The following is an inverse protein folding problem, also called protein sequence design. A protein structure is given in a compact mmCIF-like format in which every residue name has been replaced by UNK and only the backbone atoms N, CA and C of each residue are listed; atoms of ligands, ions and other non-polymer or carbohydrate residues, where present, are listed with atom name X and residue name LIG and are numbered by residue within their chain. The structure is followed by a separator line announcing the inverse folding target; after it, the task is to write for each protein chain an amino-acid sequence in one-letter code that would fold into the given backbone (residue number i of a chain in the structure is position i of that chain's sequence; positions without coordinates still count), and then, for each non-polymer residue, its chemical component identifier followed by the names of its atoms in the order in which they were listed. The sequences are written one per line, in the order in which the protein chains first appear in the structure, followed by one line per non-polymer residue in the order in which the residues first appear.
data_IF_774669244630
#
_entry.id   IF_774669244630
#
_cell.length_a   1.000
_cell.length_b   1.000
_cell.length_c   1.000
_cell.angle_alpha   90.00
_cell.angle_beta   90.00
_cell.angle_gamma   90.00
#
_symmetry.space_group_name_H-M   'P 1'
#
loop_
_entity.id
_entity.type
_entity.pdbx_description
1 polymer ?
#
# COMPACT_ATOMS: atom_id res chain seq x y z
N UNK A 1 -16.05 0.22 32.03
CA UNK A 1 -17.08 0.69 32.66
C UNK A 1 -17.63 0.91 31.14
N UNK A 2 -16.90 2.00 30.64
CA UNK A 2 -17.74 2.36 28.98
C UNK A 2 -17.93 1.78 27.82
N UNK A 3 -16.69 0.57 28.00
CA UNK A 3 -16.48 -0.30 26.74
C UNK A 3 -18.22 -1.46 27.22
N UNK A 4 -18.25 -1.33 28.41
CA UNK A 4 -19.33 -2.47 29.12
C UNK A 4 -20.99 -2.09 28.57
N UNK A 5 -21.69 -1.69 27.36
CA UNK A 5 -22.69 -1.16 27.44
C UNK A 5 -23.67 -2.18 26.47
N UNK A 6 -24.78 -2.13 26.80
CA UNK A 6 -25.89 -2.28 25.94
C UNK A 6 -25.79 -1.85 24.52
N UNK A 7 -25.25 -2.90 23.14
CA UNK A 7 -25.69 -2.33 22.14
C UNK A 7 -27.37 -2.82 21.59
N UNK A 8 -27.44 -2.13 20.99
CA UNK A 8 -28.90 -2.33 20.47
C UNK A 8 -29.18 -2.10 19.27
N UNK A 9 -29.60 -2.94 18.41
CA UNK A 9 -29.96 -2.56 16.97
C UNK A 9 -31.62 -3.27 16.68
N UNK A 10 -32.31 -2.23 16.30
CA UNK A 10 -33.81 -2.35 16.35
C UNK A 10 -34.46 -2.98 17.73
N UNK A 11 -35.02 -4.45 17.63
CA UNK A 11 -34.89 -5.26 19.03
C UNK A 11 -34.19 -6.11 19.51
N UNK A 12 -33.11 -6.25 18.85
CA UNK A 12 -32.14 -7.26 19.26
C UNK A 12 -30.90 -6.42 20.05
N UNK A 13 -30.87 -6.74 21.66
CA UNK A 13 -30.39 -6.14 22.19
C UNK A 13 -28.80 -7.17 22.98
N UNK A 14 -27.47 -7.01 22.87
CA UNK A 14 -26.74 -7.67 23.50
C UNK A 14 -26.13 -6.64 24.36
N UNK A 15 -25.30 -7.14 25.69
CA UNK A 15 -24.24 -6.67 26.22
C UNK A 15 -22.70 -6.90 26.00
N UNK A 16 -22.09 -5.95 25.30
CA UNK A 16 -20.59 -6.19 24.92
C UNK A 16 -19.59 -6.26 26.05
N UNK A 17 -19.22 -7.66 26.61
CA UNK A 17 -18.90 -7.39 27.91
C UNK A 17 -16.91 -8.55 27.26
N UNK A 18 -16.84 -8.05 25.73
CA UNK A 18 -15.43 -8.69 25.38
C UNK A 18 -14.77 -7.87 24.59
N UNK A 19 -15.33 -7.33 23.72
CA UNK A 19 -14.62 -5.98 22.99
C UNK A 19 -14.56 -4.56 23.40
N UNK A 20 -13.91 -4.00 22.40
CA UNK A 20 -13.67 -2.28 22.63
C UNK A 20 -14.95 -1.55 21.30
N UNK A 21 -15.22 -0.78 22.02
CA UNK A 21 -16.24 0.05 21.31
C UNK A 21 -15.63 1.07 20.46
N UNK A 22 -15.17 0.94 18.64
CA UNK A 22 -14.66 1.75 18.09
C UNK A 22 -14.90 3.30 18.01
N UNK A 23 -15.85 3.14 18.17
CA UNK A 23 -17.14 4.57 18.48
C UNK A 23 -17.22 5.57 19.69
N UNK A 24 -16.10 5.08 20.59
CA UNK A 24 -15.69 6.17 21.69
C UNK A 24 -15.17 7.18 21.00
N UNK A 25 -15.05 8.29 22.21
CA UNK A 25 -13.95 9.11 21.25
C UNK A 25 -12.58 8.84 21.62
N UNK A 26 -12.14 8.42 22.72
CA UNK A 26 -11.19 7.64 23.36
C UNK A 26 -10.82 6.43 22.91
N UNK A 27 -11.22 5.66 21.77
CA UNK A 27 -11.20 4.28 21.39
C UNK A 27 -9.96 4.27 20.95
N UNK A 28 -9.80 5.46 19.96
CA UNK A 28 -8.22 5.54 19.40
C UNK A 28 -6.95 5.24 20.18
N UNK A 29 -6.91 6.12 21.40
CA UNK A 29 -5.96 6.00 22.68
C UNK A 29 -5.96 4.57 23.30
N UNK A 30 -7.02 4.11 23.44
CA UNK A 30 -6.65 2.83 23.53
C UNK A 30 -6.47 1.62 23.16
N UNK A 31 -6.54 1.43 21.47
CA UNK A 31 -6.04 0.51 20.83
C UNK A 31 -4.95 1.26 20.18
N UNK A 32 -4.54 2.25 19.96
CA UNK A 32 -3.21 2.70 20.38
C UNK A 32 -2.38 2.03 21.39
N UNK A 33 -2.33 2.37 22.77
CA UNK A 33 -1.92 1.63 24.05
C UNK A 33 -2.15 0.24 23.66
N UNK A 34 -2.96 -0.18 23.36
CA UNK A 34 -2.64 -2.05 23.69
C UNK A 34 -2.23 -2.43 22.31
N UNK A 35 -2.04 -1.85 21.32
CA UNK A 35 -0.96 -2.02 19.69
C UNK A 35 0.46 -1.72 20.35
N UNK A 36 0.65 -0.73 21.40
CA UNK A 36 1.90 -0.92 21.75
C UNK A 36 2.12 -1.76 22.90
N UNK A 37 1.65 -2.51 23.60
CA UNK A 37 1.90 -3.73 24.13
C UNK A 37 2.02 -5.09 23.36
N UNK A 38 1.46 -4.86 22.57
CA UNK A 38 2.04 -5.69 21.22
C UNK A 38 3.56 -5.39 20.56
N UNK A 39 3.44 -4.33 20.36
CA UNK A 39 4.64 -3.89 19.73
C UNK A 39 6.09 -4.80 20.68
N UNK A 40 5.58 -4.41 22.21
CA UNK A 40 6.49 -5.11 22.79
C UNK A 40 6.98 -6.77 22.80
N UNK A 41 5.94 -7.03 22.77
CA UNK A 41 6.04 -8.52 22.48
C UNK A 41 6.29 -9.12 21.26
N UNK A 42 6.32 -8.40 19.98
CA UNK A 42 6.92 -8.41 18.73
C UNK A 42 8.40 -8.09 18.69
N UNK A 43 8.91 -7.02 19.39
CA UNK A 43 10.02 -6.67 19.49
C UNK A 43 11.03 -6.92 20.51
N UNK A 44 10.37 -7.31 21.71
CA UNK A 44 11.27 -7.77 23.01
C UNK A 44 12.02 -6.41 23.50
N UNK A 45 11.62 -6.32 25.11
CA UNK A 45 12.09 -4.95 25.46
C UNK A 45 13.55 -4.64 25.21
N UNK A 46 14.64 -5.20 24.70
CA UNK A 46 16.04 -4.78 24.72
C UNK A 46 15.73 -4.11 23.39
N UNK A 47 15.20 -4.67 22.44
CA UNK A 47 15.15 -3.96 20.70
C UNK A 47 14.28 -2.64 21.00
N UNK A 48 13.08 -2.77 21.61
CA UNK A 48 11.88 -1.73 21.52
C UNK A 48 13.02 -0.39 21.99
N UNK A 49 13.55 -0.84 23.19
CA UNK A 49 14.51 0.38 24.05
C UNK A 49 15.72 1.07 23.33
N UNK A 50 15.85 0.27 22.04
CA UNK A 50 17.41 0.69 21.31
C UNK A 50 16.68 1.54 19.85
N UNK A 51 15.42 1.03 19.87
CA UNK A 51 14.72 2.03 18.81
C UNK A 51 13.74 3.18 19.39
N UNK A 52 13.71 3.01 20.65
CA UNK A 52 12.87 4.22 21.47
C UNK A 52 14.28 5.03 21.46
N UNK A 53 14.94 4.80 22.12
CA UNK A 53 16.36 5.47 22.61
C UNK A 53 16.20 6.22 24.22
N UNK A 54 16.96 6.28 24.92
CA UNK A 54 16.81 6.80 26.38
C UNK A 54 15.94 7.45 26.75
N UNK A 55 15.25 7.37 27.63
CA UNK A 55 14.52 8.27 27.59
C UNK A 55 14.51 9.89 28.28
N UNK A 56 15.55 10.08 28.48
CA UNK A 56 15.79 11.51 28.45
C UNK A 56 16.57 12.44 26.96
N UNK A 57 16.76 11.19 26.06
CA UNK A 57 16.83 11.59 24.27
C UNK A 57 16.13 10.65 23.79
N UNK A 58 14.57 10.74 23.44
CA UNK A 58 14.17 10.22 22.68
C UNK A 58 15.12 9.94 21.22
N UNK A 59 14.72 8.85 20.18
CA UNK A 59 15.49 8.49 19.09
C UNK A 59 14.15 9.11 17.67
N UNK A 60 14.66 9.98 16.82
CA UNK A 60 13.45 10.04 15.80
C UNK A 60 13.14 8.85 14.74
N UNK A 61 11.92 9.42 14.41
CA UNK A 61 11.53 8.29 13.58
C UNK A 61 12.88 7.52 12.86
N UNK A 62 12.85 6.16 12.67
CA UNK A 62 13.00 4.91 11.90
C UNK A 62 15.22 5.87 12.19
N UNK A 63 15.34 6.25 13.24
CA UNK A 63 16.62 6.73 13.48
C UNK A 63 17.79 5.79 14.57
N UNK A 64 18.58 5.97 14.67
CA UNK A 64 19.52 5.19 16.17
C UNK A 64 20.62 6.55 16.41
N UNK A 65 20.84 5.80 17.90
CA UNK A 65 22.18 6.39 18.13
C UNK A 65 22.98 6.14 18.04
N UNK A 66 23.60 5.07 17.01
CA UNK A 66 24.55 4.73 16.52
C UNK A 66 24.70 3.46 15.50
N UNK A 67 25.54 3.21 14.39
CA UNK A 67 25.51 1.97 13.57
C UNK A 67 25.36 1.11 14.48
N UNK A 68 26.45 0.52 15.72
CA UNK A 68 26.61 -0.43 16.14
C UNK A 68 24.65 -0.81 16.71
N UNK A 69 24.24 0.08 17.47
CA UNK A 69 22.85 -0.08 17.97
C UNK A 69 21.78 -0.42 16.80
N UNK A 70 22.43 -0.12 15.74
CA UNK A 70 21.22 0.05 14.75
C UNK A 70 22.22 -2.11 14.24
N UNK A 71 23.07 -2.04 14.00
CA UNK A 71 23.49 -3.32 13.90
C UNK A 71 24.04 -4.67 14.91
N UNK A 72 23.38 -4.51 16.08
CA UNK A 72 23.26 -5.58 17.04
C UNK A 72 22.26 -6.33 16.92
N UNK A 73 20.99 -6.02 15.85
CA UNK A 73 20.21 -7.06 15.97
C UNK A 73 19.32 -7.13 14.77
N UNK A 74 18.69 -8.55 14.23
CA UNK A 74 18.22 -8.22 13.10
C UNK A 74 17.24 -7.21 12.46
N UNK A 75 16.22 -7.17 13.57
CA UNK A 75 15.20 -6.17 13.31
C UNK A 75 15.53 -5.03 13.38
N UNK A 76 15.74 -4.10 12.16
CA UNK A 76 16.22 -2.87 11.75
C UNK A 76 15.36 -1.91 11.54
N UNK A 77 13.65 -2.29 11.71
CA UNK A 77 12.96 -0.67 11.21
C UNK A 77 11.79 -1.56 11.80
N UNK A 78 10.99 -0.75 12.50
CA UNK A 78 9.95 -1.05 12.52
C UNK A 78 9.01 -0.13 12.37
N UNK A 79 7.21 -0.28 12.41
CA UNK A 79 6.22 1.05 12.23
C UNK A 79 5.38 0.28 12.19
N UNK A 80 3.81 0.74 12.87
CA UNK A 80 2.85 0.17 13.37
C UNK A 80 1.79 1.21 12.82
N UNK A 81 0.90 1.18 12.01
CA UNK A 81 -0.12 2.18 11.71
C UNK A 81 -1.14 1.26 11.75
N UNK A 82 -1.98 1.85 12.88
CA UNK A 82 -3.23 1.24 13.94
C UNK A 82 -3.23 -0.32 14.18
N UNK A 83 -3.41 -0.94 12.75
CA UNK A 83 -2.99 -2.31 12.91
C UNK A 83 -2.60 -3.19 12.20
N UNK A 84 -1.63 -2.86 11.00
CA UNK A 84 -1.21 -2.95 10.47
C UNK A 84 0.81 -2.66 10.86
N UNK A 85 1.16 -3.71 10.83
CA UNK A 85 2.73 -4.19 11.15
C UNK A 85 3.46 -4.28 10.13
N UNK A 86 4.70 -3.42 9.85
CA UNK A 86 5.88 -3.33 8.85
C UNK A 86 7.00 -3.53 9.78
N UNK A 87 7.96 -4.60 9.43
CA UNK A 87 9.43 -4.89 9.69
C UNK A 87 10.00 -5.13 8.76
N UNK A 88 11.71 -4.22 9.13
CA UNK A 88 12.27 -4.95 7.87
C UNK A 88 13.76 -5.03 8.72
N UNK A 89 13.87 -6.18 8.58
CA UNK A 89 14.89 -7.66 8.81
C UNK A 89 16.14 -7.03 7.96
N UNK A 90 17.42 -7.56 8.79
CA UNK A 90 18.57 -8.26 7.86
C UNK A 90 18.89 -9.00 8.25
N UNK A 91 19.27 -9.90 7.95
CA UNK A 91 20.19 -11.28 8.55
C UNK A 91 21.60 -11.35 8.10
N UNK A 92 22.26 -12.24 8.45
CA UNK A 92 23.62 -12.39 7.51
C UNK A 92 22.80 -14.01 7.53
N UNK A 93 24.33 -14.23 6.32
CA UNK A 93 24.19 -15.90 6.28
C UNK A 93 24.02 -17.01 6.96
N UNK A 94 24.36 -16.36 8.37
CA UNK A 94 24.29 -17.90 9.43
C UNK A 94 23.39 -17.82 9.91
N UNK A 95 22.72 -16.27 10.46
CA UNK A 95 21.25 -16.13 10.64
C UNK A 95 20.37 -16.41 9.92
N UNK A 96 20.52 -16.73 8.79
CA UNK A 96 19.58 -16.94 7.66
C UNK A 96 19.23 -18.21 7.60
N UNK A 97 20.57 -18.66 7.47
CA UNK A 97 20.73 -20.60 7.67
C UNK A 97 20.21 -20.84 9.27
N UNK A 98 20.47 -20.77 10.02
CA UNK A 98 19.58 -21.04 11.23
C UNK A 98 18.73 -21.15 10.99
N UNK A 99 17.51 -19.61 10.88
CA UNK A 99 16.19 -19.74 11.15
C UNK A 99 15.58 -20.40 10.12
N UNK A 100 16.07 -20.56 9.24
CA UNK A 100 15.32 -21.37 7.81
C UNK A 100 15.30 -22.74 8.68
N UNK A 101 16.78 -23.34 8.99
CA UNK A 101 16.89 -24.66 9.52
C UNK A 101 16.09 -24.80 11.00
N UNK A 102 15.76 -23.82 12.04
CA UNK A 102 14.85 -24.55 12.65
C UNK A 102 13.34 -24.28 12.40
N UNK A 103 13.12 -23.27 11.30
CA UNK A 103 11.70 -23.12 10.72
C UNK A 103 11.09 -24.65 10.03
N UNK A 104 12.24 -25.42 9.40
CA UNK A 104 11.80 -26.80 8.64
C UNK A 104 12.08 -27.86 9.83
N UNK A 105 12.89 -27.75 10.78
CA UNK A 105 12.83 -28.78 12.01
C UNK A 105 10.90 -28.95 12.59
N UNK A 106 10.69 -27.70 12.54
CA UNK A 106 9.07 -28.11 13.08
C UNK A 106 7.76 -28.31 12.36
N UNK A 107 8.24 -27.60 10.97
CA UNK A 107 7.44 -27.49 9.61
C UNK A 107 8.24 -28.14 8.36
N UNK A 108 8.34 -29.53 8.35
CA UNK A 108 9.52 -30.01 7.16
C UNK A 108 8.75 -30.68 6.12
N UNK A 109 9.59 -29.58 4.84
CA UNK A 109 9.03 -29.71 3.34
C UNK A 109 9.54 -30.66 2.73
N UNK A 110 9.19 -31.93 2.79
CA UNK A 110 10.02 -32.69 1.57
C UNK A 110 9.90 -32.68 0.59
N UNK A 111 8.47 -32.50 -0.05
CA UNK A 111 8.05 -32.08 -1.40
C UNK A 111 8.14 -30.17 -2.06
N UNK A 112 8.90 -29.84 -1.42
CA UNK A 112 9.20 -28.39 -1.99
C UNK A 112 7.90 -27.81 -2.09
N UNK A 113 6.94 -28.15 -1.36
CA UNK A 113 5.48 -27.28 -0.97
C UNK A 113 5.26 -26.02 -0.70
N UNK A 114 6.61 -25.83 0.13
CA UNK A 114 6.78 -24.29 0.50
C UNK A 114 6.41 -22.97 -0.45
N UNK A 115 6.85 -23.32 -1.81
CA UNK A 115 6.61 -22.32 -2.69
C UNK A 115 5.13 -22.21 -3.39
N UNK A 116 3.94 -23.19 -2.82
CA UNK A 116 2.67 -22.94 -3.25
C UNK A 116 2.07 -22.08 -2.15
N UNK A 117 1.39 -21.30 -2.96
CA UNK A 117 0.59 -20.23 -2.20
C UNK A 117 1.53 -19.16 -1.15
N UNK A 118 2.75 -19.40 -1.93
CA UNK A 118 3.26 -17.84 -0.98
C UNK A 118 2.76 -16.58 -1.93
N UNK A 119 2.99 -15.88 -1.23
CA UNK A 119 1.63 -14.13 -1.98
C UNK A 119 2.76 -13.18 -2.82
N UNK A 120 1.98 -12.94 -4.19
CA UNK A 120 2.72 -12.68 -5.01
C UNK A 120 1.69 -11.18 -5.31
N UNK A 121 2.74 -9.67 -5.40
CA UNK A 121 2.21 -9.06 -5.96
C UNK A 121 1.65 -8.59 -7.16
N UNK A 122 0.96 -9.14 -7.80
CA UNK A 122 0.22 -8.82 -9.60
C UNK A 122 0.20 -7.62 -9.60
N UNK A 123 0.40 -6.93 -8.97
CA UNK A 123 0.29 -5.55 -9.56
C UNK A 123 1.81 -5.31 -10.41
N UNK A 124 2.21 -5.61 -10.33
CA UNK A 124 4.09 -5.67 -10.85
C UNK A 124 4.14 -6.31 -11.97
N UNK A 125 4.60 -6.28 -13.30
CA UNK A 125 5.15 -7.23 -14.08
C UNK A 125 5.92 -8.65 -13.23
N UNK A 126 6.08 -9.97 -14.38
CA UNK A 126 6.52 -10.67 -14.23
C UNK A 126 8.29 -10.45 -13.27
N UNK A 127 8.77 -9.58 -14.55
CA UNK A 127 10.28 -9.53 -13.80
C UNK A 127 10.40 -8.78 -12.55
N UNK A 128 9.59 -8.05 -12.44
CA UNK A 128 9.69 -6.91 -11.33
C UNK A 128 9.42 -7.63 -10.06
N UNK A 129 8.20 -8.93 -10.06
CA UNK A 129 8.31 -9.12 -8.90
C UNK A 129 9.08 -9.95 -8.14
N UNK A 130 8.83 -10.51 -6.75
CA UNK A 130 9.78 -11.16 -6.20
C UNK A 130 9.77 -12.78 -6.89
N UNK A 131 10.87 -13.13 -7.27
CA UNK A 131 11.17 -14.73 -7.75
C UNK A 131 11.58 -15.98 -6.25
N UNK A 132 10.31 -16.80 -6.85
CA UNK A 132 9.96 -17.58 -5.62
C UNK A 132 11.59 -18.66 -5.47
N UNK A 133 12.77 -18.57 -5.05
CA UNK A 133 13.97 -19.23 -4.69
C UNK A 133 13.49 -19.94 -3.42
N UNK A 134 13.33 -21.11 -3.49
CA UNK A 134 13.54 -21.78 -2.48
C UNK A 134 14.06 -21.62 -1.19
N UNK A 135 15.69 -21.22 -1.16
CA UNK A 135 15.91 -20.56 0.23
C UNK A 135 14.90 -19.18 0.78
N UNK A 136 14.64 -18.40 -0.30
CA UNK A 136 13.91 -16.94 -0.09
C UNK A 136 12.48 -17.35 0.39
N UNK A 137 12.17 -18.02 -0.46
CA UNK A 137 10.91 -18.25 0.02
C UNK A 137 10.60 -19.49 1.87
N UNK A 138 11.48 -19.92 1.69
CA UNK A 138 11.80 -20.54 3.14
C UNK A 138 12.28 -19.68 4.37
N UNK A 139 13.07 -18.20 4.06
CA UNK A 139 13.35 -17.09 4.52
C UNK A 139 12.10 -16.71 5.43
N UNK A 140 11.19 -16.38 3.40
CA UNK A 140 10.68 -15.65 3.82
C UNK A 140 8.94 -16.28 5.41
N UNK A 141 8.98 -17.40 4.98
CA UNK A 141 7.86 -18.38 5.51
C UNK A 141 8.60 -18.21 7.43
N UNK A 142 9.54 -18.95 7.45
CA UNK A 142 10.06 -18.65 8.16
C UNK A 142 10.49 -17.80 9.43
N UNK A 143 10.79 -16.48 8.56
CA UNK A 143 10.52 -15.15 9.01
C UNK A 143 8.91 -14.54 9.97
N UNK A 144 7.70 -15.01 9.20
CA UNK A 144 6.65 -14.76 9.03
C UNK A 144 6.12 -15.99 10.47
N UNK A 145 6.66 -17.34 10.67
CA UNK A 145 6.63 -18.18 11.12
C UNK A 145 7.00 -17.87 12.82
N UNK A 146 8.54 -17.57 12.78
CA UNK A 146 8.93 -16.28 14.08
C UNK A 146 7.82 -15.53 14.89
N UNK A 147 8.05 -14.38 13.97
CA UNK A 147 7.28 -13.57 14.18
C UNK A 147 5.81 -13.90 14.98
N UNK A 148 5.12 -14.86 14.09
CA UNK A 148 3.45 -15.43 14.56
C UNK A 148 3.73 -16.12 15.98
N UNK A 149 4.87 -16.73 16.56
CA UNK A 149 5.04 -17.51 17.54
C UNK A 149 5.19 -16.53 18.46
N UNK A 150 5.83 -15.32 18.40
CA UNK A 150 6.08 -13.81 19.36
C UNK A 150 4.15 -13.88 20.38
N UNK A 151 3.13 -13.65 19.24
CA UNK A 151 2.09 -13.33 19.70
C UNK A 151 1.56 -14.42 20.04
N UNK A 152 0.44 -14.12 21.74
CA UNK A 152 -0.12 -15.37 22.27
C UNK A 152 -1.33 -14.92 21.00
N UNK A 153 -1.68 -16.35 20.75
CA UNK A 153 -2.78 -16.34 19.79
C UNK A 153 -4.14 -15.41 20.55
N UNK A 154 -4.86 -15.62 21.92
CA UNK A 154 -5.45 -15.31 23.23
C UNK A 154 -5.98 -13.44 22.88
N UNK A 155 -4.14 -13.02 22.63
CA UNK A 155 -4.33 -11.47 22.64
C UNK A 155 -4.57 -11.12 21.06
N UNK A 156 -4.04 -11.61 20.39
CA UNK A 156 -3.66 -11.33 18.76
C UNK A 156 -3.39 -12.39 17.95
N UNK A 157 -3.59 -12.67 16.56
CA UNK A 157 -2.93 -13.60 15.65
C UNK A 157 -2.00 -12.91 14.70
N UNK A 158 -1.58 -13.04 13.49
CA UNK A 158 -1.51 -12.98 12.78
C UNK A 158 -1.79 -14.04 11.36
N UNK A 159 -1.92 -13.83 10.00
CA UNK A 159 -2.52 -14.82 9.10
C UNK A 159 -1.71 -14.62 7.90
N UNK A 160 -1.44 -16.02 7.29
CA UNK A 160 -0.56 -15.57 6.18
C UNK A 160 -1.24 -15.25 4.99
N UNK A 161 -2.32 -15.31 4.73
CA UNK A 161 -3.01 -14.98 3.75
C UNK A 161 -3.49 -13.56 3.68
N UNK A 162 -3.00 -12.58 4.51
CA UNK A 162 -3.71 -11.58 4.92
C UNK A 162 -1.71 -11.13 4.91
N UNK A 163 -0.74 -11.27 4.99
CA UNK A 163 0.43 -11.09 5.46
C UNK A 163 1.45 -11.34 4.03
N UNK A 164 2.48 -10.37 3.84
CA UNK A 164 3.08 -10.31 2.61
C UNK A 164 4.35 -10.19 3.36
N UNK A 165 5.77 -10.82 2.72
CA UNK A 165 6.79 -10.96 3.21
C UNK A 165 7.64 -11.15 1.67
N UNK A 166 8.35 -9.97 1.47
CA UNK A 166 9.49 -9.72 0.60
C UNK A 166 10.76 -9.88 0.72
N UNK A 167 11.48 -10.55 0.43
CA UNK A 167 13.12 -10.98 0.52
C UNK A 167 13.48 -10.54 -0.74
N UNK A 168 14.66 -9.58 -0.63
CA UNK A 168 15.55 -8.84 -0.86
C UNK A 168 17.30 -9.80 -1.35
N UNK A 169 17.60 -10.89 -1.74
CA UNK A 169 18.82 -11.67 -2.15
C UNK A 169 19.61 -11.36 -3.10
N UNK A 170 20.45 -12.02 -3.51
CA UNK A 170 21.39 -12.16 -4.63
C UNK A 170 20.38 -12.75 -5.63
N UNK A 171 19.29 -13.29 -5.91
CA UNK A 171 19.06 -13.55 -6.77
C UNK A 171 17.24 -12.55 -6.85
N UNK A 172 16.98 -12.00 -5.89
CA UNK A 172 16.07 -11.22 -5.87
C UNK A 172 16.40 -9.16 -5.80
N UNK A 173 16.71 -8.73 -6.58
CA UNK A 173 16.81 -7.20 -6.84
C UNK A 173 15.84 -6.24 -6.26
N UNK A 174 14.82 -6.31 -6.49
CA UNK A 174 13.70 -5.68 -5.19
C UNK A 174 13.02 -5.96 -3.91
N UNK A 175 13.13 -5.22 -3.50
CA UNK A 175 12.25 -5.15 -2.12
C UNK A 175 10.78 -4.41 -2.81
N UNK A 176 10.26 -4.98 -2.41
CA UNK A 176 8.42 -5.05 -2.41
C UNK A 176 7.78 -5.05 -1.08
N UNK A 177 6.61 -4.19 -1.12
CA UNK A 177 6.07 -3.62 0.30
C UNK A 177 4.72 -2.95 0.11
N UNK A 178 3.61 -2.85 0.02
CA UNK A 178 2.49 -1.27 0.25
C UNK A 178 2.69 -1.10 1.88
N UNK A 179 1.90 0.17 1.95
CA UNK A 179 2.10 1.16 2.44
C UNK A 179 1.24 2.34 2.87
N UNK A 180 -0.15 2.26 3.41
CA UNK A 180 -0.96 3.20 2.87
C UNK A 180 -1.57 3.28 1.68
N UNK A 181 -1.89 2.44 1.13
CA UNK A 181 -2.60 2.03 -0.08
C UNK A 181 -1.81 2.23 -1.35
N UNK A 182 -0.20 3.06 -1.11
CA UNK A 182 0.33 2.86 -1.88
C UNK A 182 1.07 1.80 -2.12
N UNK A 183 1.52 1.02 -3.46
CA UNK A 183 2.14 -0.53 -3.76
C UNK A 183 3.54 0.12 -4.04
N UNK A 184 4.89 -0.27 -3.24
CA UNK A 184 5.67 0.11 -3.54
C UNK A 184 7.00 -0.89 -4.30
N UNK A 185 7.67 -0.46 -5.23
CA UNK A 185 9.37 -1.56 -5.42
C UNK A 185 9.93 -0.58 -5.34
N UNK A 186 11.23 -0.65 -4.58
CA UNK A 186 12.09 0.07 -4.68
C UNK A 186 13.76 -1.12 -5.08
N UNK A 187 14.38 -0.47 -5.66
CA UNK A 187 15.70 -0.90 -6.64
C UNK A 187 16.83 -0.06 -5.92
N UNK A 188 17.88 -0.89 -5.54
CA UNK A 188 19.35 -0.72 -5.95
C UNK A 188 20.11 -0.07 -7.34
N UNK A 189 20.46 1.70 -7.44
CA UNK A 189 21.27 1.45 -8.18
C UNK A 189 22.07 0.94 -8.79
N UNK A 190 23.00 0.21 -8.01
CA UNK A 190 24.15 -1.22 -7.97
C UNK A 190 23.50 -2.41 -9.03
N UNK A 191 21.76 -2.64 -8.57
CA UNK A 191 21.26 -3.79 -9.06
C UNK A 191 20.43 -3.87 -10.26
N UNK A 192 20.23 -1.97 -10.96
CA UNK A 192 20.20 -1.96 -12.04
C UNK A 192 20.49 -2.25 -13.55
N UNK A 193 21.83 -2.42 -13.78
CA UNK A 193 22.96 -2.74 -14.43
C UNK A 193 22.26 -4.03 -15.00
N UNK A 194 21.32 -4.83 -14.70
CA UNK A 194 20.86 -6.16 -15.82
C UNK A 194 19.46 -6.32 -15.48
N UNK A 195 18.83 -5.02 -15.09
CA UNK A 195 16.93 -5.11 -15.66
C UNK A 195 16.65 -3.78 -15.92
N UNK A 196 16.36 -3.93 -17.20
CA UNK A 196 15.67 -2.37 -17.80
C UNK A 196 16.81 -1.23 -17.93
N UNK A 197 17.41 -1.27 -18.85
CA UNK A 197 18.41 0.15 -19.23
C UNK A 197 17.59 1.32 -19.37
N UNK A 198 16.11 0.87 -20.03
CA UNK A 198 15.04 1.70 -20.34
C UNK A 198 14.27 3.00 -19.79
N UNK A 199 14.52 2.85 -17.85
CA UNK A 199 14.19 3.70 -16.98
C UNK A 199 14.79 4.96 -16.75
N UNK A 200 16.16 4.53 -17.20
CA UNK A 200 17.29 5.97 -17.08
C UNK A 200 17.48 6.08 -18.18
N UNK A 201 17.32 6.73 -19.05
CA UNK A 201 18.02 7.50 -20.30
C UNK A 201 18.66 8.53 -19.40
N UNK A 202 19.62 8.68 -18.99
CA UNK A 202 20.72 9.55 -18.50
C UNK A 202 20.38 10.66 -19.84
N UNK A 203 20.04 11.67 -19.75
CA UNK A 203 20.13 13.16 -20.74
C UNK A 203 21.28 13.46 -19.95
N UNK A 204 21.97 14.37 -21.26
CA UNK A 204 23.05 14.80 -21.30
C UNK A 204 23.18 16.24 -20.29
N UNK A 205 22.09 16.54 -19.38
CA UNK A 205 22.33 17.94 -18.43
C UNK A 205 22.13 16.73 -16.95
N UNK A 206 22.01 16.08 -16.92
CA UNK A 206 21.35 15.17 -15.47
C UNK A 206 20.48 14.66 -14.93
N UNK A 207 19.61 15.38 -15.57
CA UNK A 207 18.06 15.45 -15.03
C UNK A 207 17.52 13.96 -16.06
N UNK A 208 17.56 12.81 -15.33
CA UNK A 208 16.76 11.59 -15.45
C UNK A 208 15.85 12.28 -16.11
N UNK A 209 15.01 11.49 -16.77
CA UNK A 209 13.89 11.56 -17.59
C UNK A 209 12.85 10.32 -16.72
N UNK A 210 12.60 11.01 -15.67
CA UNK A 210 11.68 10.43 -14.62
C UNK A 210 10.03 10.46 -15.15
N UNK A 211 9.49 9.10 -15.28
CA UNK A 211 8.48 9.13 -15.15
C UNK A 211 7.68 9.69 -14.09
N UNK A 212 6.68 10.86 -14.41
CA UNK A 212 6.56 11.55 -13.16
C UNK A 212 5.31 10.39 -11.98
N UNK A 213 6.30 9.13 -11.69
CA UNK A 213 5.89 8.33 -10.20
C UNK A 213 6.46 7.59 -9.96
N UNK A 214 7.93 7.99 -9.77
CA UNK A 214 9.01 7.09 -9.67
C UNK A 214 9.98 8.54 -8.65
N UNK A 215 10.49 8.36 -7.82
CA UNK A 215 11.38 8.94 -5.84
C UNK A 215 12.74 8.05 -6.66
N UNK A 216 13.58 9.12 -6.65
CA UNK A 216 14.84 8.87 -6.29
C UNK A 216 15.32 9.26 -5.11
N UNK A 217 15.77 8.01 -4.60
CA UNK A 217 16.35 8.04 -2.70
C UNK A 217 17.56 8.33 -2.95
N UNK A 218 18.05 9.13 -1.96
CA UNK A 218 19.57 10.20 -1.70
C UNK A 218 19.62 9.19 -0.35
N UNK A 219 21.02 8.73 -0.35
CA UNK A 219 21.66 8.62 0.75
C UNK A 219 22.18 9.64 1.36
N UNK A 220 21.74 9.78 3.02
CA UNK A 220 22.06 11.20 4.01
C UNK A 220 23.47 11.65 3.48
N UNK A 221 23.92 10.11 4.34
CA UNK A 221 25.58 10.69 4.28
C UNK A 221 26.56 11.27 2.89
N UNK A 222 26.39 10.11 2.20
CA UNK A 222 26.89 10.70 0.77
C UNK A 222 26.39 11.60 -0.03
N UNK A 223 25.11 12.13 -0.28
CA UNK A 223 24.43 12.64 -0.84
C UNK A 223 24.29 12.27 -2.20
N UNK A 224 24.35 10.63 -2.35
CA UNK A 224 24.43 10.16 -3.82
C UNK A 224 23.19 9.62 -3.98
N UNK A 225 22.49 9.64 -5.32
CA UNK A 225 21.03 8.61 -5.66
C UNK A 225 21.23 7.58 -5.81
N UNK A 226 21.12 6.79 -4.68
CA UNK A 226 21.40 5.21 -4.12
C UNK A 226 20.29 4.08 -4.63
N UNK A 227 19.26 4.34 -4.58
CA UNK A 227 17.74 3.81 -5.08
C UNK A 227 17.13 4.35 -5.65
N UNK A 228 16.34 3.52 -6.42
CA UNK A 228 14.84 4.16 -6.99
C UNK A 228 13.72 3.43 -6.26
N UNK A 229 12.38 4.17 -6.13
CA UNK A 229 11.50 3.59 -5.87
C UNK A 229 10.07 3.71 -6.90
N UNK A 230 9.53 3.31 -7.32
CA UNK A 230 8.42 3.42 -8.30
C UNK A 230 7.29 2.67 -7.40
N UNK A 231 6.31 3.93 -7.73
CA UNK A 231 5.00 3.82 -6.77
C UNK A 231 4.19 3.41 -7.54
N UNK A 232 3.07 2.86 -6.88
CA UNK A 232 1.41 2.54 -7.93
C UNK A 232 0.49 2.61 -6.58
N UNK A 233 -0.92 2.49 -7.44
CA UNK A 233 -2.33 2.74 -5.99
C UNK A 233 -2.26 1.08 -6.34
N UNK A 234 -2.79 0.76 -4.82
CA UNK A 234 -3.39 -0.10 -4.55
C UNK A 234 -4.21 -1.06 -4.61
N UNK A 235 -4.32 -2.17 -5.51
CA UNK A 235 -5.83 -2.91 -5.97
C UNK A 235 -7.14 -2.48 -4.86
N UNK A 236 -7.12 -2.53 -3.85
CA UNK A 236 -7.90 -2.40 -2.49
C UNK A 236 -8.39 -0.94 -3.16
N UNK A 237 -7.12 0.08 -2.88
CA UNK A 237 -7.61 1.32 -2.81
C UNK A 237 -8.25 2.10 -4.00
N UNK A 238 -8.28 1.34 -5.32
CA UNK A 238 -8.96 1.29 -6.59
C UNK A 238 -10.32 0.61 -6.32
N UNK A 239 -10.17 -0.12 -5.58
CA UNK A 239 -11.74 -0.94 -5.78
C UNK A 239 -12.59 0.01 -4.46
N UNK A 240 -12.03 0.49 -3.63
CA UNK A 240 -12.63 1.18 -2.76
C UNK A 240 -13.01 2.61 -3.33
N UNK A 241 -12.34 3.21 -4.40
CA UNK A 241 -12.96 4.38 -5.28
C UNK A 241 -14.31 4.22 -6.29
N UNK A 242 -13.86 2.83 -6.95
CA UNK A 242 -15.18 2.91 -7.62
C UNK A 242 -16.70 2.37 -6.59
N UNK A 243 -16.06 2.00 -5.08
CA UNK A 243 -17.33 1.49 -4.54
C UNK A 243 -18.22 3.20 -4.16
N UNK A 244 -16.97 3.97 -3.98
CA UNK A 244 -17.30 5.27 -3.48
C UNK A 244 -18.14 5.73 -4.36
N UNK A 245 -17.68 6.01 -5.91
CA UNK A 245 -18.38 6.16 -7.24
C UNK A 245 -20.22 5.47 -6.88
N UNK A 246 -19.54 3.99 -6.82
CA UNK A 246 -21.18 3.74 -6.90
C UNK A 246 -22.06 4.15 -6.07
N UNK A 247 -21.58 4.25 -4.60
CA UNK A 247 -22.62 4.19 -3.43
C UNK A 247 -23.03 6.39 -3.96
N UNK A 248 -22.58 7.19 -4.50
CA UNK A 248 -22.80 8.21 -5.18
C UNK A 248 -24.13 8.01 -6.42
N UNK A 249 -23.72 7.34 -6.79
CA UNK A 249 -25.20 6.84 -8.09
C UNK A 249 -26.04 6.13 -7.44
N UNK A 250 -26.01 5.50 -6.70
CA UNK A 250 -27.09 4.82 -5.97
C UNK A 250 -27.73 5.62 -4.76
N UNK A 251 -27.20 6.68 -4.40
CA UNK A 251 -27.56 7.96 -3.45
C UNK A 251 -28.13 8.59 -4.56
N UNK A 252 -28.34 9.17 -5.78
CA UNK A 252 -28.66 9.99 -6.87
C UNK A 252 -29.96 10.15 -7.16
N UNK A 253 -31.29 9.57 -6.49
CA UNK A 253 -32.35 9.51 -7.31
C UNK A 253 -33.05 10.52 -7.57
N UNK A 254 -33.09 11.41 -6.55
CA UNK A 254 -33.71 12.81 -6.94
C UNK A 254 -33.06 13.83 -6.93
N UNK A 255 -31.41 13.84 -6.63
CA UNK A 255 -30.60 14.90 -6.36
C UNK A 255 -30.56 15.97 -7.02
N UNK A 256 -29.99 17.07 -6.94
CA UNK A 256 -30.02 18.17 -7.89
C UNK A 256 -28.58 17.62 -8.63
N UNK A 257 -28.05 18.06 -9.76
CA UNK A 257 -27.00 17.77 -10.96
C UNK A 257 -25.77 17.94 -10.03
N UNK A 258 -25.86 19.56 -9.76
CA UNK A 258 -24.86 20.47 -9.06
C UNK A 258 -24.47 19.31 -7.67
N UNK A 259 -25.32 18.65 -6.86
CA UNK A 259 -24.76 17.98 -5.89
C UNK A 259 -24.24 16.64 -6.47
N UNK A 260 -24.59 15.99 -7.58
CA UNK A 260 -24.00 14.84 -8.17
C UNK A 260 -22.25 14.63 -8.12
N UNK A 261 -22.37 16.09 -8.70
CA UNK A 261 -20.94 16.61 -9.54
C UNK A 261 -19.89 17.15 -8.03
N UNK A 262 -20.66 17.47 -7.34
CA UNK A 262 -19.65 17.99 -6.22
C UNK A 262 -19.41 16.31 -5.32
N UNK A 263 -20.41 15.75 -5.36
CA UNK A 263 -19.62 14.73 -4.79
C UNK A 263 -18.59 14.37 -5.56
N UNK A 264 -18.78 13.90 -6.51
CA UNK A 264 -17.31 13.40 -7.67
C UNK A 264 -16.62 14.03 -7.69
N UNK A 265 -16.42 15.34 -7.47
CA UNK A 265 -15.21 16.54 -7.45
C UNK A 265 -14.93 16.18 -5.92
N UNK A 266 -15.72 16.20 -4.81
CA UNK A 266 -14.61 15.54 -3.60
C UNK A 266 -14.01 14.09 -3.40
N UNK A 267 -15.06 12.81 -4.02
CA UNK A 267 -13.97 12.10 -4.06
C UNK A 267 -12.66 11.81 -5.16
N UNK A 268 -12.67 12.67 -6.12
CA UNK A 268 -11.92 12.86 -7.00
C UNK A 268 -10.60 13.46 -6.80
N UNK A 269 -10.73 14.81 -6.14
CA UNK A 269 -9.92 15.83 -5.18
C UNK A 269 -9.39 14.30 -4.02
N UNK A 270 -9.80 13.98 -3.34
CA UNK A 270 -9.53 13.33 -2.24
C UNK A 270 -8.70 12.16 -3.19
N UNK A 271 -8.87 11.40 -3.64
CA UNK A 271 -7.98 10.23 -4.56
C UNK A 271 -7.02 10.85 -5.02
N UNK A 272 -6.49 11.79 -5.93
CA UNK A 272 -5.39 13.05 -6.75
C UNK A 272 -4.59 13.70 -5.93
N UNK A 273 -5.50 14.27 -4.59
CA UNK A 273 -4.24 14.94 -3.96
C UNK A 273 -3.65 13.92 -2.55
N UNK A 274 -4.24 12.58 -2.41
CA UNK A 274 -3.81 11.57 -2.06
C UNK A 274 -2.44 10.66 -2.22
N UNK A 275 -2.99 10.23 -3.49
CA UNK A 275 -1.84 9.27 -4.19
C UNK A 275 -1.30 10.25 -5.57
N UNK A 276 -1.73 11.49 -5.96
CA UNK A 276 -0.47 12.27 -6.53
C UNK A 276 0.10 11.61 -8.07
N UNK A 277 1.24 11.43 -8.23
CA UNK A 277 2.36 10.91 -8.42
C UNK A 277 1.68 9.16 -8.98
N UNK A 278 1.48 8.35 -8.10
CA UNK A 278 1.19 7.17 -7.86
C UNK A 278 -0.29 7.00 -9.02
N UNK A 279 -0.94 7.92 -9.01
CA UNK A 279 -1.76 7.63 -9.84
C UNK A 279 -1.54 7.22 -11.67
N UNK A 280 -0.17 8.15 -11.94
CA UNK A 280 0.06 8.18 -13.39
C UNK A 280 0.98 7.13 -13.81
N UNK A 281 1.63 6.20 -12.75
CA UNK A 281 2.01 4.86 -13.31
C UNK A 281 1.13 3.83 -13.47
N UNK A 282 -0.14 3.68 -12.64
CA UNK A 282 -1.52 2.81 -12.55
C UNK A 282 -2.05 3.26 -13.88
N UNK A 283 -2.26 2.44 -14.53
CA UNK A 283 -2.89 2.30 -15.82
C UNK A 283 -4.88 1.79 -15.23
N UNK A 284 -4.70 0.81 -14.65
CA UNK A 284 -5.81 0.06 -14.16
C UNK A 284 -6.55 1.46 -13.47
N UNK A 285 -6.31 2.36 -12.66
CA UNK A 285 -6.90 3.27 -12.08
C UNK A 285 -7.49 4.13 -12.51
N UNK A 286 -6.63 4.64 -14.17
CA UNK A 286 -6.48 5.54 -15.37
C UNK A 286 -8.14 5.35 -16.15
N UNK A 287 -7.64 4.00 -16.13
CA UNK A 287 -8.67 3.23 -17.12
C UNK A 287 -10.35 3.67 -16.32
N UNK A 288 -9.79 2.79 -15.04
CA UNK A 288 -11.48 3.24 -13.94
C UNK A 288 -11.85 4.84 -13.81
N UNK A 289 -11.01 5.42 -13.66
CA UNK A 289 -11.13 6.98 -13.79
C UNK A 289 -12.20 7.78 -15.30
N UNK A 290 -11.70 7.50 -16.11
CA UNK A 290 -12.82 7.38 -17.72
C UNK A 290 -13.66 6.60 -17.61
N UNK A 291 -13.66 5.73 -16.78
CA UNK A 291 -15.04 4.62 -16.90
C UNK A 291 -16.52 5.18 -15.72
N UNK A 292 -15.76 5.43 -14.51
CA UNK A 292 -16.36 6.83 -13.31
C UNK A 292 -16.79 7.85 -13.84
N UNK A 293 -15.81 8.46 -14.59
CA UNK A 293 -16.40 10.35 -14.82
C UNK A 293 -17.45 10.05 -15.74
N UNK A 294 -17.72 8.99 -16.73
CA UNK A 294 -18.53 8.82 -18.12
C UNK A 294 -19.69 7.97 -17.26
N UNK A 295 -19.82 7.15 -15.75
CA UNK A 295 -20.96 6.88 -15.21
C UNK A 295 -21.61 7.77 -14.79
N UNK A 296 -20.64 9.26 -14.06
CA UNK A 296 -21.64 9.98 -13.44
C UNK A 296 -21.98 11.29 -14.52
N UNK A 297 -21.55 11.47 -15.75
CA UNK A 297 -22.07 11.97 -16.63
C UNK A 297 -23.31 11.35 -17.27
N UNK A 298 -23.81 10.36 -17.70
CA UNK A 298 -24.73 9.78 -17.86
C UNK A 298 -25.54 9.85 -16.62
N UNK A 299 -25.62 9.35 -15.40
CA UNK A 299 -26.20 9.16 -14.45
C UNK A 299 -27.23 10.85 -14.63
N UNK A 300 -26.55 12.14 -14.96
CA UNK A 300 -27.13 13.42 -14.87
C UNK A 300 -27.61 13.62 -16.05
N UNK A 301 -27.42 12.68 -17.44
CA UNK A 301 -27.68 12.78 -18.98
C UNK A 301 -29.17 11.82 -18.96
N UNK A 302 -29.52 10.76 -17.87
CA UNK A 302 -30.56 10.04 -17.47
C UNK A 302 -31.56 10.90 -16.88
N UNK A 303 -31.14 11.89 -16.03
CA UNK A 303 -32.41 13.06 -15.20
C UNK A 303 -32.34 13.57 -16.51
N UNK A 304 -31.85 14.41 -17.40
CA UNK A 304 -32.77 14.62 -18.17
C UNK A 304 -33.42 14.24 -19.39
N UNK A 305 -34.01 12.87 -19.13
CA UNK A 305 -34.29 11.67 -19.95
C UNK A 305 -33.77 11.51 -21.62
N UNK A 306 -32.17 12.02 -21.84
CA UNK A 306 -31.55 11.99 -22.92
C UNK A 306 -30.39 11.52 -22.49
N UNK A 307 -29.74 10.44 -23.24
CA UNK A 307 -28.43 10.01 -23.60
C UNK A 307 -27.83 10.44 -24.81
N UNK A 308 -27.91 11.20 -26.01
CA UNK A 308 -27.78 12.06 -27.07
C UNK A 308 -26.25 12.60 -26.83
N UNK A 309 -25.24 12.12 -27.56
CA UNK A 309 -23.91 13.11 -27.03
C UNK A 309 -24.08 14.55 -27.72
N UNK A 310 -24.46 14.76 -29.03
CA UNK A 310 -24.86 16.23 -29.28
C UNK A 310 -25.61 16.92 -28.64
N UNK A 311 -26.44 16.35 -27.69
CA UNK A 311 -26.73 17.26 -26.93
C UNK A 311 -26.32 17.75 -25.12
N UNK A 312 -25.23 16.97 -25.43
CA UNK A 312 -24.78 17.22 -24.18
C UNK A 312 -23.03 17.61 -24.35
N UNK A 313 -22.65 18.58 -25.10
CA UNK A 313 -21.37 18.81 -25.02
C UNK A 313 -20.31 18.82 -23.68
N UNK A 314 -18.92 18.63 -23.61
CA UNK A 314 -18.25 18.42 -22.52
C UNK A 314 -18.27 20.22 -21.71
N UNK A 315 -18.74 21.25 -22.36
CA UNK A 315 -19.14 22.86 -21.29
C UNK A 315 -20.00 22.52 -21.02
N UNK A 316 -21.60 21.74 -21.28
CA UNK A 316 -22.27 21.47 -20.04
C UNK A 316 -22.25 21.18 -18.46
N UNK A 317 -20.78 20.00 -18.87
CA UNK A 317 -20.42 19.10 -17.36
C UNK A 317 -19.17 20.15 -16.84
N UNK A 318 -18.35 20.91 -17.70
CA UNK A 318 -17.22 21.25 -16.85
C UNK A 318 -16.86 23.07 -16.89
N UNK A 319 -18.13 23.70 -17.44
CA UNK A 319 -18.51 24.81 -17.24
C UNK A 319 -18.19 25.03 -15.40
N UNK A 320 -17.68 26.07 -14.99
CA UNK A 320 -17.82 26.61 -13.80
C UNK A 320 -19.55 26.93 -12.89
N UNK A 321 -19.57 26.70 -11.85
CA UNK A 321 -20.93 26.79 -11.52
C UNK A 321 -20.66 27.99 -11.55
N UNK A 322 -20.55 29.64 -11.23
CA UNK A 322 -20.26 30.79 -11.64
C UNK A 322 -20.66 31.13 -13.17
N UNK A 323 -20.55 30.70 -13.96
CA UNK A 323 -21.20 30.69 -15.47
C UNK A 323 -22.21 30.11 -15.60
N UNK A 324 -22.87 29.17 -14.87
CA UNK A 324 -24.19 28.41 -15.08
C UNK A 324 -24.15 26.90 -15.45
N UNK A 325 -22.70 26.48 -15.53
CA UNK A 325 -22.57 24.83 -15.53
C UNK A 325 -22.60 24.30 -14.14
N UNK A 326 -21.97 22.90 -14.25
CA UNK A 326 -21.84 22.41 -13.08
C UNK A 326 -20.91 22.13 -12.32
N UNK A 327 -19.50 22.97 -12.82
CA UNK A 327 -18.46 22.40 -12.69
C UNK A 327 -17.62 21.41 -12.00
N UNK A 328 -18.15 20.41 -12.96
CA UNK A 328 -17.65 18.92 -13.07
C UNK A 328 -15.99 19.04 -13.32
N UNK A 329 -14.82 18.59 -12.20
CA UNK A 329 -13.66 18.19 -12.22
C UNK A 329 -13.19 16.88 -13.64
N UNK A 330 -12.37 16.99 -14.32
CA UNK A 330 -12.05 15.86 -15.05
C UNK A 330 -10.60 15.43 -15.44
N UNK A 331 -10.96 13.95 -14.74
CA UNK A 331 -9.64 13.55 -15.26
C UNK A 331 -9.99 12.28 -16.47
N UNK A 332 -10.50 12.33 -17.03
CA UNK A 332 -10.92 11.10 -18.36
C UNK A 332 -10.68 11.73 -19.17
N UNK A 333 -9.97 12.79 -20.12
CA UNK A 333 -9.92 13.52 -21.19
C UNK A 333 -8.06 13.47 -21.13
N UNK A 334 -7.34 11.70 -20.81
CA UNK A 334 -5.85 12.03 -20.53
C UNK A 334 -5.79 10.72 -21.81
N UNK A 335 -4.84 10.72 -22.54
CA UNK A 335 -4.35 9.55 -23.18
C UNK A 335 -4.29 8.17 -22.11
N UNK A 336 -4.60 7.17 -22.48
CA UNK A 336 -4.10 6.16 -21.84
C UNK A 336 -3.14 6.00 -22.44
N UNK A 337 -1.64 5.59 -22.03
CA UNK A 337 -0.64 5.06 -22.63
C UNK A 337 -1.35 3.58 -23.06
N UNK A 338 -1.70 3.01 -24.24
CA UNK A 338 -1.57 2.23 -25.14
C UNK A 338 0.05 0.68 -25.01
N UNK A 339 0.30 0.38 -24.17
CA UNK A 339 1.57 -0.21 -24.87
C UNK A 339 1.11 -1.99 -25.15
N UNK A 340 1.83 -2.46 -25.48
CA UNK A 340 1.85 -3.91 -26.20
C UNK A 340 1.07 -4.81 -25.12
N UNK A 341 -0.34 -5.02 -24.89
CA UNK A 341 -0.96 -5.86 -24.46
C UNK A 341 -0.04 -7.27 -24.16
N UNK A 342 0.81 -7.92 -25.05
CA UNK A 342 1.51 -9.03 -25.34
C UNK A 342 2.70 -9.20 -24.19
N UNK A 343 3.52 -8.20 -23.94
CA UNK A 343 4.63 -7.62 -23.52
C UNK A 343 4.29 -7.45 -21.90
N UNK A 344 4.00 -6.43 -21.60
CA UNK A 344 3.49 -5.77 -20.25
C UNK A 344 3.13 -6.64 -19.01
N UNK A 345 3.11 -7.76 -19.54
CA UNK A 345 2.75 -8.91 -18.17
C UNK A 345 4.22 -9.66 -17.91
N UNK A 346 5.01 -9.80 -18.96
CA UNK A 346 6.88 -9.69 -18.38
C UNK A 346 7.31 -9.02 -18.56
N UNK A 347 7.18 -7.61 -18.81
CA UNK A 347 8.34 -6.80 -18.95
C UNK A 347 7.82 -5.06 -18.50
N UNK A 348 7.98 -4.95 -17.76
CA UNK A 348 8.51 -2.91 -18.02
C UNK A 348 7.74 -2.17 -19.46
N UNK A 349 8.13 -3.00 -20.29
CA UNK A 349 8.68 -2.84 -21.80
C UNK A 349 7.47 -1.81 -22.20
N UNK A 350 7.14 -0.38 -22.00
CA UNK A 350 6.01 0.29 -22.42
C UNK A 350 6.60 1.87 -22.93
#
# INVERSE_FOLDING_TARGET
AKNNVALSYKDMMHTNSFGIIRGLQFASFVVQYYGLLIDLLLLGLPRAAELAGPPQQPNDFLSFTSVDVETCHPIRRYVRIIDMVYIVLKFDADESRTLIQRFLTENPDPNNENIVGYPSKRCWPRESRMRLMKQDVNLGRAVFWDVKNRLPRSVTSVQWETAYVSVYSVHNPNVLFDMCGFEVRMIPRARLNGYSATAIEEDKDGAALNGDGVWVLQNNATKERTAIAQLRVSQESIAAFDNRIRQILMGAGSTTFTKIANKWNTALISLMTYFREAVVSTQPLLELLVKCENRIQTRIKIGLNSKMPTRFPPVVFYTPKELGGLGMLSMGHVLIPQSDLRYSKQTDAG
#
